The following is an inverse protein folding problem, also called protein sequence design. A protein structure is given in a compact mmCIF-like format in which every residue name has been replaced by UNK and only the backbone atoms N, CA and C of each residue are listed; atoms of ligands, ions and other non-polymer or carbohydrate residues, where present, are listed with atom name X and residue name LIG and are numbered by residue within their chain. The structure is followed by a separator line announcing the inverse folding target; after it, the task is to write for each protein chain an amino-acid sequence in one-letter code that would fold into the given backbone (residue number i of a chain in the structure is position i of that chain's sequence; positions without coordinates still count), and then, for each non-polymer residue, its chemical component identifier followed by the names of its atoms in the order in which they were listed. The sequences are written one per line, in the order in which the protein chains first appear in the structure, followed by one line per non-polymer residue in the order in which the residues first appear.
data_IF_815176006076
#
_entry.id   IF_815176006076
#
_cell.length_a   1.000
_cell.length_b   1.000
_cell.length_c   1.000
_cell.angle_alpha   90.00
_cell.angle_beta   90.00
_cell.angle_gamma   90.00
#
_symmetry.space_group_name_H-M   'P 1'
#
loop_
_entity.id
_entity.type
_entity.pdbx_description
1 polymer ?
#
# COMPACT_ATOMS: atom_id res chain seq x y z
N UNK A 1 -22.59 -10.44 3.77
CA UNK A 1 -21.31 -9.83 2.85
C UNK A 1 -20.32 -9.74 2.83
N UNK A 2 -19.44 -10.07 2.13
CA UNK A 2 -18.01 -10.40 2.05
C UNK A 2 -16.76 -9.18 2.26
N UNK A 3 -17.44 -8.42 2.94
CA UNK A 3 -16.45 -6.31 3.55
C UNK A 3 -15.37 -6.74 4.29
N UNK A 4 -15.41 -7.47 5.09
CA UNK A 4 -14.47 -7.87 5.79
C UNK A 4 -13.11 -8.16 4.89
N UNK A 5 -13.32 -8.84 3.95
CA UNK A 5 -12.32 -8.91 2.75
C UNK A 5 -11.76 -7.58 1.73
N UNK A 6 -12.29 -6.48 1.92
CA UNK A 6 -12.19 -5.36 1.39
C UNK A 6 -11.62 -3.94 2.01
N UNK A 7 -10.69 -3.09 1.56
CA UNK A 7 -11.06 -1.28 1.62
C UNK A 7 -10.92 -1.15 0.78
N UNK A 8 -11.98 0.03 1.39
CA UNK A 8 -12.90 1.25 0.77
C UNK A 8 -11.92 2.30 0.49
N UNK A 9 -11.79 2.45 -0.81
CA UNK A 9 -10.52 3.99 -0.71
C UNK A 9 -11.49 4.67 -1.96
N UNK A 10 -10.84 6.40 -1.59
CA UNK A 10 -11.03 7.23 -2.35
C UNK A 10 -10.19 7.19 -3.87
N UNK A 11 -10.85 7.28 -4.89
CA UNK A 11 -10.32 7.63 -5.97
C UNK A 11 -9.30 8.96 -6.09
N UNK A 12 -9.28 10.36 -5.23
CA UNK A 12 -8.93 11.30 -5.19
C UNK A 12 -8.45 11.18 -3.96
N UNK A 13 -7.27 10.56 -3.59
CA UNK A 13 -6.53 11.37 -2.19
C UNK A 13 -5.07 11.11 -2.13
N UNK A 14 -4.89 12.11 -1.01
CA UNK A 14 -3.63 12.37 -0.67
C UNK A 14 -3.15 11.35 0.24
N UNK A 15 -1.80 10.92 0.48
CA UNK A 15 -1.62 9.87 1.61
C UNK A 15 -2.23 9.27 2.10
N UNK A 16 -3.22 8.69 1.08
CA UNK A 16 -4.52 7.61 2.36
C UNK A 16 -5.03 8.15 3.04
N UNK A 17 -5.47 9.30 3.46
CA UNK A 17 -6.52 10.08 3.56
C UNK A 17 -7.48 9.67 3.37
N UNK A 18 -8.73 9.22 3.97
CA UNK A 18 -10.06 8.27 3.70
C UNK A 18 -9.85 6.95 3.66
N UNK A 19 -8.97 6.67 3.51
CA UNK A 19 -8.59 4.67 3.35
C UNK A 19 -9.72 4.00 4.91
N UNK A 20 -10.65 3.71 3.96
CA UNK A 20 -11.26 2.78 5.47
C UNK A 20 -11.09 1.14 5.51
N UNK A 21 -10.73 0.43 6.15
CA UNK A 21 -9.84 -0.76 6.18
C UNK A 21 -10.63 -1.48 6.93
N UNK A 22 -11.83 -1.69 7.03
CA UNK A 22 -12.13 -2.36 8.19
C UNK A 22 -14.00 -1.68 7.65
N UNK A 23 -14.27 -2.22 6.42
CA UNK A 23 -15.82 -1.33 5.74
C UNK A 23 -16.75 -2.34 6.31
N UNK A 24 -17.63 -1.52 6.44
CA UNK A 24 -19.62 -2.03 6.61
C UNK A 24 -20.13 -1.41 5.77
N UNK A 25 -20.96 -2.13 6.27
CA UNK A 25 -21.82 -1.91 5.18
C UNK A 25 -22.88 -0.14 5.06
N UNK A 26 -22.52 0.15 6.61
CA UNK A 26 -22.96 1.75 6.90
C UNK A 26 -22.01 2.58 5.84
N UNK A 27 -20.77 2.01 5.83
CA UNK A 27 -19.43 2.64 5.36
C UNK A 27 -20.18 3.30 3.60
N UNK A 28 -20.77 1.99 3.00
CA UNK A 28 -21.41 2.11 1.98
C UNK A 28 -22.59 3.30 1.46
N UNK A 29 -23.40 2.86 2.42
CA UNK A 29 -24.64 3.57 2.84
C UNK A 29 -24.45 5.30 2.74
N UNK A 30 -23.48 5.16 3.57
CA UNK A 30 -23.23 6.86 3.74
C UNK A 30 -22.41 7.58 2.59
N UNK A 31 -21.69 6.44 1.08
CA UNK A 31 -21.03 7.11 0.39
C UNK A 31 -21.95 8.46 -0.40
N UNK A 32 -21.87 10.02 -0.55
CA UNK A 32 -22.69 10.46 -1.41
C UNK A 32 -22.68 10.53 -2.88
N UNK A 33 -20.83 10.25 -3.13
CA UNK A 33 -20.73 10.45 -4.23
C UNK A 33 -19.34 8.82 -5.12
N UNK A 34 -20.36 7.91 -5.11
CA UNK A 34 -20.16 6.29 -5.31
C UNK A 34 -19.18 6.36 -6.40
N UNK A 35 -19.01 7.32 -7.42
CA UNK A 35 -18.15 7.25 -8.50
C UNK A 35 -16.98 7.41 -7.94
N UNK A 36 -16.55 8.13 -7.10
CA UNK A 36 -15.50 8.28 -6.59
C UNK A 36 -14.69 7.84 -5.41
N UNK A 37 -14.90 6.52 -5.57
CA UNK A 37 -14.68 5.27 -4.38
C UNK A 37 -14.67 3.89 -5.30
N UNK A 38 -13.32 3.12 -4.70
CA UNK A 38 -13.42 1.83 -5.14
C UNK A 38 -13.18 1.05 -4.05
N UNK A 39 -13.99 -0.35 -3.89
CA UNK A 39 -13.17 -1.26 -3.23
C UNK A 39 -12.62 -2.35 -4.06
N UNK A 40 -11.92 -2.59 -3.06
CA UNK A 40 -10.54 -2.77 -3.39
C UNK A 40 -10.33 -4.29 -2.56
N UNK A 41 -9.84 -5.45 -3.10
CA UNK A 41 -9.89 -6.87 -2.28
C UNK A 41 -8.77 -6.32 -1.65
N UNK A 42 -8.29 -6.88 0.22
CA UNK A 42 -7.33 -6.61 0.89
C UNK A 42 -6.19 -8.32 0.03
N UNK A 43 -5.13 -7.44 0.60
CA UNK A 43 -4.11 -8.20 0.51
C UNK A 43 -3.27 -8.62 1.47
N UNK A 44 -3.33 -9.70 1.87
CA UNK A 44 -2.72 -9.97 3.13
C UNK A 44 -0.91 -9.72 2.70
N UNK A 45 -0.35 -8.90 3.21
CA UNK A 45 1.06 -8.66 3.23
C UNK A 45 1.70 -10.24 3.79
N UNK A 46 2.75 -10.73 3.44
CA UNK A 46 4.09 -11.51 3.98
C UNK A 46 4.84 -10.74 5.17
N UNK A 47 4.79 -11.37 6.40
CA UNK A 47 5.75 -11.19 7.43
C UNK A 47 7.04 -11.88 7.20
N UNK A 48 7.35 -11.76 6.02
CA UNK A 48 8.79 -12.66 5.90
C UNK A 48 9.71 -12.33 5.89
N UNK A 49 10.03 -10.74 6.02
CA UNK A 49 11.67 -10.13 6.31
C UNK A 49 11.78 -10.29 7.91
N UNK A 50 13.08 -11.25 8.38
CA UNK A 50 13.28 -11.34 9.65
C UNK A 50 13.75 -10.36 10.15
N UNK A 51 13.41 -9.41 10.77
CA UNK A 51 14.14 -8.82 12.49
C UNK A 51 14.59 -9.54 13.63
N UNK A 52 15.51 -8.20 14.36
CA UNK A 52 15.51 -9.12 15.37
C UNK A 52 14.56 -9.18 16.84
N UNK A 53 13.66 -8.67 15.94
CA UNK A 53 12.21 -8.36 17.23
C UNK A 53 11.18 -9.38 16.55
N UNK A 54 9.97 -8.85 15.73
CA UNK A 54 9.33 -9.78 14.95
C UNK A 54 9.43 -8.92 13.85
N UNK A 55 8.82 -10.42 12.99
CA UNK A 55 9.31 -10.06 11.25
C UNK A 55 8.88 -8.86 10.51
N UNK A 56 9.26 -8.46 9.90
CA UNK A 56 8.79 -6.93 8.95
C UNK A 56 8.24 -7.76 7.89
N UNK A 57 6.81 -6.66 7.47
CA UNK A 57 6.43 -6.67 5.84
C UNK A 57 6.97 -5.98 4.79
N UNK A 58 6.81 -6.11 3.46
CA UNK A 58 7.95 -5.57 2.08
C UNK A 58 6.57 -5.16 1.23
N UNK A 59 6.68 -3.97 1.18
CA UNK A 59 6.21 -3.42 -0.28
C UNK A 59 7.33 -3.00 -1.14
N UNK A 60 7.27 -2.80 -2.45
CA UNK A 60 8.00 -2.73 -3.31
C UNK A 60 7.59 -2.12 -4.41
N UNK A 61 8.11 -0.35 -4.04
CA UNK A 61 7.35 0.80 -5.61
C UNK A 61 8.25 0.62 -6.72
N UNK A 62 7.70 0.34 -7.74
CA UNK A 62 8.97 0.30 -9.03
C UNK A 62 8.52 1.72 -9.72
N UNK A 63 9.31 2.78 -10.39
CA UNK A 63 9.74 4.02 -10.69
C UNK A 63 9.64 3.57 -12.06
N UNK A 64 9.11 4.24 -13.09
CA UNK A 64 9.44 4.08 -14.56
C UNK A 64 9.30 5.40 -15.15
N UNK A 65 10.59 5.53 -16.03
CA UNK A 65 10.23 6.65 -16.70
C UNK A 65 9.57 6.67 -18.12
N UNK A 66 8.85 7.02 -18.56
CA UNK A 66 8.19 6.95 -20.08
C UNK A 66 8.32 8.09 -20.97
N UNK A 67 9.11 8.19 -21.90
CA UNK A 67 9.62 8.68 -22.89
C UNK A 67 8.07 9.03 -23.92
N UNK A 68 7.77 10.32 -24.56
CA UNK A 68 6.67 9.98 -25.43
C UNK A 68 7.02 9.33 -26.76
N UNK A 69 8.28 9.27 -27.03
CA UNK A 69 8.66 8.16 -28.49
C UNK A 69 8.91 7.08 -27.86
N UNK A 70 9.29 6.44 -26.44
CA UNK A 70 9.35 5.00 -26.15
C UNK A 70 8.00 4.03 -26.42
N UNK A 71 8.43 2.99 -26.85
CA UNK A 71 7.36 2.18 -26.64
C UNK A 71 6.83 1.39 -25.57
N UNK A 72 7.60 1.78 -24.86
CA UNK A 72 6.97 0.80 -23.36
C UNK A 72 7.86 1.97 -22.22
N UNK A 73 7.10 2.36 -20.81
CA UNK A 73 8.05 2.43 -20.19
C UNK A 73 9.68 1.75 -19.36
N UNK A 74 10.47 2.59 -19.30
CA UNK A 74 11.73 1.81 -18.68
C UNK A 74 11.91 2.18 -17.13
N UNK A 75 12.44 0.96 -16.72
CA UNK A 75 12.72 0.97 -15.01
C UNK A 75 13.24 1.83 -14.82
N UNK A 76 13.33 2.52 -13.81
CA UNK A 76 14.54 3.82 -13.22
C UNK A 76 14.78 3.48 -12.04
N UNK A 77 13.99 3.03 -11.01
CA UNK A 77 14.20 2.83 -9.95
C UNK A 77 13.29 1.99 -9.08
N UNK A 78 13.29 1.55 -7.71
CA UNK A 78 12.45 0.89 -6.74
C UNK A 78 12.75 1.79 -5.39
N UNK A 79 11.77 1.61 -4.50
CA UNK A 79 11.69 1.64 -3.38
C UNK A 79 10.97 0.85 -2.23
N UNK A 80 11.61 0.06 -1.41
CA UNK A 80 11.39 -0.75 -0.55
C UNK A 80 10.62 -0.37 0.25
N UNK A 81 9.90 -0.76 1.05
CA UNK A 81 9.01 0.05 1.98
C UNK A 81 8.59 -0.95 3.25
N UNK A 82 9.31 -0.97 4.08
CA UNK A 82 9.14 -1.71 5.51
C UNK A 82 8.47 -1.45 6.71
N UNK A 83 7.45 -2.51 6.50
CA UNK A 83 6.44 -1.96 7.93
C UNK A 83 6.23 -3.13 8.91
N UNK A 84 5.74 -2.94 9.88
CA UNK A 84 5.21 -4.21 10.96
C UNK A 84 3.49 -3.86 11.34
N UNK A 85 2.90 -2.57 10.60
CA UNK A 85 1.87 -2.18 10.64
C UNK A 85 0.63 -3.30 9.46
N UNK A 86 -0.57 -2.77 10.17
CA UNK A 86 -2.05 -3.17 9.42
C UNK A 86 -1.59 -2.54 7.63
N UNK A 87 -1.09 -1.43 7.75
CA UNK A 87 -0.58 -1.00 6.85
C UNK A 87 0.60 -0.22 6.53
N UNK A 88 1.07 -0.40 5.52
CA UNK A 88 2.41 0.44 4.67
C UNK A 88 2.43 2.13 5.04
N UNK A 89 2.69 2.66 5.91
CA UNK A 89 2.65 4.12 5.97
C UNK A 89 3.66 5.01 7.49
N UNK A 90 3.45 5.96 7.18
CA UNK A 90 4.58 6.95 8.42
C UNK A 90 3.86 6.56 9.71
N UNK A 91 2.91 6.71 9.42
CA UNK A 91 1.88 6.96 10.85
C UNK A 91 1.88 5.06 11.49
N UNK A 92 2.02 4.73 10.58
CA UNK A 92 1.70 3.36 11.16
C UNK A 92 3.28 2.32 11.26
N UNK A 93 4.02 3.15 11.25
CA UNK A 93 5.49 2.73 11.52
C UNK A 93 6.31 3.16 12.67
N UNK A 94 5.29 4.43 13.44
CA UNK A 94 5.30 5.58 14.53
C UNK A 94 5.50 4.10 16.00
N UNK A 95 6.61 4.38 16.32
CA UNK A 95 7.31 3.90 17.56
C UNK A 95 7.67 2.22 17.14
N UNK A 96 8.07 1.53 15.39
CA UNK A 96 8.37 0.03 15.45
C UNK A 96 9.80 0.24 14.62
N UNK A 97 11.00 -0.49 15.23
CA UNK A 97 11.79 -0.73 15.03
C UNK A 97 11.88 -1.67 13.71
N UNK A 98 13.01 -1.58 13.17
CA UNK A 98 13.13 -2.13 11.53
C UNK A 98 12.11 -1.78 10.07
N UNK A 99 11.66 -0.63 10.36
CA UNK A 99 10.55 -0.46 9.44
C UNK A 99 11.35 0.97 8.97
N UNK A 100 11.00 1.50 7.19
CA UNK A 100 11.55 2.67 7.10
C UNK A 100 11.34 2.46 5.26
N UNK A 101 11.94 3.08 4.61
CA UNK A 101 12.42 3.29 2.83
C UNK A 101 13.38 2.52 2.93
N UNK A 102 14.04 2.13 1.67
CA UNK A 102 14.95 1.21 1.32
C UNK A 102 15.06 1.11 -0.11
N UNK A 103 16.08 0.79 -0.61
CA UNK A 103 16.48 0.16 -2.22
C UNK A 103 16.15 -1.48 -2.43
N UNK A 104 15.52 -1.78 -3.21
CA UNK A 104 16.02 -3.35 -3.55
C UNK A 104 17.10 -3.60 -4.52
N UNK A 105 17.57 -4.19 -3.87
CA UNK A 105 18.61 -5.08 -5.31
C UNK A 105 18.33 -6.56 -5.84
N UNK A 106 18.61 -6.54 -6.86
CA UNK A 106 18.23 -7.96 -7.61
C UNK A 106 19.19 -8.47 -8.16
N UNK A 107 18.98 -9.91 -8.62
CA UNK A 107 20.29 -10.33 -8.47
C UNK A 107 21.04 -10.37 -10.36
N UNK A 108 22.07 -10.51 -10.72
CA UNK A 108 22.49 -10.44 -12.29
C UNK A 108 21.64 -11.55 -12.88
#
# INVERSE_FOLDING_TARGET
SDLENYVLKPLFSFAGQGVVIDVTQKDLDNIADPENWILQRKVQYADIIPTPDVPAKAEIRMFYFWDENAKRPVAANNLGRMSKGKMIGVRYNKDKEWVGGNCCYFEK
#
